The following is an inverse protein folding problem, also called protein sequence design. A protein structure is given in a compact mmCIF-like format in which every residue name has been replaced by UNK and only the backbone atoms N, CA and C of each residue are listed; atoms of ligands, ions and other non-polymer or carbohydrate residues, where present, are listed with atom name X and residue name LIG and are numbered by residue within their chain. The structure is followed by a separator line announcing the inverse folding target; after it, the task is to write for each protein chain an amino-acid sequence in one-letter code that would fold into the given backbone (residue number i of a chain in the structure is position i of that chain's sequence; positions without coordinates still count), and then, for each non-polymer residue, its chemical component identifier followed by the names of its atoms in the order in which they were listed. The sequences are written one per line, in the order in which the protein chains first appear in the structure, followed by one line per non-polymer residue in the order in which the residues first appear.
data_IF_476409796050
#
_entry.id   IF_476409796050
#
_cell.length_a   1.000
_cell.length_b   1.000
_cell.length_c   1.000
_cell.angle_alpha   90.00
_cell.angle_beta   90.00
_cell.angle_gamma   90.00
#
_symmetry.space_group_name_H-M   'P 1'
#
loop_
_entity.id
_entity.type
_entity.pdbx_description
1 polymer ?
#
# COMPACT_ATOMS: atom_id res chain seq x y z
N UNK A 1 -8.63 -36.81 -1.06
CA UNK A 1 -8.68 -36.21 -2.45
C UNK A 1 -7.79 -35.02 -2.85
N UNK A 2 -6.76 -34.58 -2.88
CA UNK A 2 -5.55 -33.86 -3.04
C UNK A 2 -6.05 -32.45 -3.80
N UNK A 3 -6.97 -31.41 -3.16
CA UNK A 3 -7.27 -30.29 -4.08
C UNK A 3 -5.83 -29.21 -4.68
N UNK A 4 -5.65 -30.16 -5.88
CA UNK A 4 -4.95 -28.97 -6.48
C UNK A 4 -5.30 -27.55 -6.94
N UNK A 5 -4.95 -26.80 -6.06
CA UNK A 5 -4.74 -25.11 -6.25
C UNK A 5 -3.85 -25.07 -7.43
N UNK A 6 -4.80 -24.81 -8.72
CA UNK A 6 -4.28 -24.45 -9.62
C UNK A 6 -3.81 -22.83 -9.10
N UNK A 7 -2.86 -22.07 -9.97
CA UNK A 7 -2.45 -20.69 -9.27
C UNK A 7 -3.64 -19.95 -9.39
N UNK A 8 -4.16 -18.72 -9.10
CA UNK A 8 -4.68 -17.79 -9.60
C UNK A 8 -3.98 -17.48 -11.05
N UNK A 9 -5.31 -17.33 -11.95
CA UNK A 9 -4.69 -16.18 -12.95
C UNK A 9 -4.14 -15.20 -12.79
N UNK A 10 -2.96 -14.96 -13.81
CA UNK A 10 -2.17 -13.56 -13.56
C UNK A 10 -2.70 -12.57 -13.59
N UNK A 11 -3.03 -11.37 -13.06
CA UNK A 11 -3.64 -10.87 -12.74
C UNK A 11 -3.62 -9.58 -14.27
N UNK A 12 -4.39 -8.86 -14.62
CA UNK A 12 -4.50 -7.94 -15.89
C UNK A 12 -3.53 -6.66 -15.70
N UNK A 13 -2.79 -6.50 -16.47
CA UNK A 13 -1.67 -5.86 -16.20
C UNK A 13 -2.04 -4.25 -16.62
N UNK A 14 -2.65 -2.96 -15.99
CA UNK A 14 -2.75 -1.60 -15.95
C UNK A 14 -2.17 -0.79 -17.03
N UNK A 15 -0.34 -1.66 -16.47
CA UNK A 15 0.37 -0.25 -17.55
C UNK A 15 2.01 -1.61 -17.53
N UNK A 16 2.88 -0.54 -17.86
CA UNK A 16 4.54 -1.49 -18.07
C UNK A 16 4.95 -0.70 -16.52
N UNK A 17 5.48 -2.23 -15.63
CA UNK A 17 5.87 -1.89 -14.88
C UNK A 17 7.43 -1.01 -14.92
N UNK A 18 7.37 -0.70 -13.04
CA UNK A 18 8.20 0.64 -13.05
C UNK A 18 9.46 0.32 -13.30
N UNK A 19 10.55 0.65 -13.47
CA UNK A 19 11.88 0.76 -13.32
C UNK A 19 12.15 0.44 -11.44
N UNK A 20 12.59 -0.65 -10.94
CA UNK A 20 12.42 -1.01 -9.64
C UNK A 20 13.04 0.12 -9.00
N UNK A 21 14.15 0.83 -8.85
CA UNK A 21 14.84 1.52 -8.28
C UNK A 21 14.29 2.93 -8.47
N UNK A 22 13.36 3.47 -8.75
CA UNK A 22 12.08 4.26 -9.39
C UNK A 22 11.06 3.79 -8.71
N UNK A 23 10.52 2.92 -8.78
CA UNK A 23 10.02 2.23 -7.25
C UNK A 23 9.66 2.82 -6.08
N UNK A 24 11.04 2.37 -6.02
CA UNK A 24 11.34 2.27 -4.18
C UNK A 24 11.41 3.78 -3.93
N UNK A 25 12.25 4.89 -4.81
CA UNK A 25 11.70 6.28 -4.62
C UNK A 25 10.34 6.69 -4.36
N UNK A 26 9.70 6.41 -5.57
CA UNK A 26 8.63 7.07 -5.39
C UNK A 26 7.19 6.28 -4.50
N UNK A 27 7.49 5.21 -3.61
CA UNK A 27 7.51 4.71 -2.91
C UNK A 27 7.31 5.27 -1.25
N UNK A 28 9.24 5.75 -1.17
CA UNK A 28 9.66 6.42 -0.26
C UNK A 28 8.82 7.65 0.31
N UNK A 29 8.90 8.53 -1.12
CA UNK A 29 7.95 9.75 -1.26
C UNK A 29 6.70 9.71 -0.81
N UNK A 30 6.02 8.76 -1.49
CA UNK A 30 4.63 8.60 -0.13
C UNK A 30 4.70 8.33 1.05
N UNK A 31 5.70 7.26 1.74
CA UNK A 31 5.87 7.07 2.73
C UNK A 31 6.44 8.33 3.61
N UNK A 32 7.01 9.31 2.95
CA UNK A 32 7.54 10.23 3.90
C UNK A 32 6.28 11.41 4.24
N UNK A 33 5.47 11.73 2.87
CA UNK A 33 4.43 12.26 2.77
C UNK A 33 3.10 12.16 4.29
N UNK A 34 3.03 10.58 4.53
CA UNK A 34 2.44 10.54 5.18
C UNK A 34 3.31 10.11 6.41
N UNK A 35 4.17 9.98 6.87
CA UNK A 35 4.76 10.18 8.05
C UNK A 35 4.72 11.76 8.48
N UNK A 36 4.55 12.64 7.78
CA UNK A 36 4.33 14.15 8.12
C UNK A 36 2.72 14.14 8.37
N UNK A 37 1.96 13.26 7.81
CA UNK A 37 0.55 13.65 8.41
C UNK A 37 0.50 13.04 9.62
N UNK A 38 1.05 11.97 9.96
CA UNK A 38 1.06 10.68 11.19
C UNK A 38 1.42 11.67 12.06
N UNK A 39 2.64 12.56 11.61
CA UNK A 39 3.39 13.25 13.24
C UNK A 39 2.45 14.58 13.56
N UNK A 40 1.74 15.17 12.95
CA UNK A 40 0.83 15.72 13.40
C UNK A 40 0.41 16.01 14.51
N UNK A 41 -0.26 17.03 15.25
CA UNK A 41 -0.81 16.65 16.81
C UNK A 41 -2.41 17.42 16.84
N UNK A 42 -3.23 16.99 16.85
CA UNK A 42 -3.26 15.72 16.68
C UNK A 42 -2.83 14.86 15.55
N UNK A 43 -2.60 13.23 15.07
CA UNK A 43 -2.19 12.87 13.97
C UNK A 43 -3.45 13.16 12.92
N UNK A 44 -3.20 13.47 11.80
CA UNK A 44 -4.36 13.23 10.82
C UNK A 44 -4.02 11.70 10.00
N UNK A 45 -5.07 11.56 10.01
CA UNK A 45 -5.81 9.82 9.33
C UNK A 45 -5.65 10.12 7.64
N UNK A 46 -5.22 9.85 6.35
CA UNK A 46 -5.51 9.78 5.17
C UNK A 46 -6.96 9.21 5.03
N UNK A 47 -6.62 7.85 5.28
CA UNK A 47 -8.21 7.17 4.88
C UNK A 47 -8.66 6.78 3.75
N UNK A 48 -7.98 6.83 2.62
CA UNK A 48 -8.24 6.66 1.34
C UNK A 48 -7.06 6.46 0.17
N UNK A 49 -5.76 6.06 0.99
CA UNK A 49 -4.15 5.94 0.73
C UNK A 49 -4.92 4.75 -0.32
N UNK A 50 -4.15 5.13 -1.87
CA UNK A 50 -4.22 4.32 -2.69
C UNK A 50 -3.58 5.00 -3.78
N UNK A 51 -3.24 4.38 -5.20
CA UNK A 51 -2.56 4.55 -6.22
C UNK A 51 -2.86 5.51 -7.14
N UNK A 52 -4.23 5.95 -6.94
CA UNK A 52 -4.45 6.45 -7.54
C UNK A 52 -4.53 8.07 -6.46
N UNK A 53 -4.20 8.15 -5.91
CA UNK A 53 -4.39 9.33 -4.87
C UNK A 53 -3.18 9.90 -4.43
N UNK A 54 -2.22 9.47 -5.41
CA UNK A 54 -0.61 9.65 -5.36
C UNK A 54 -0.74 10.43 -6.38
N UNK A 55 -0.15 11.52 -6.64
CA UNK A 55 0.26 12.11 -7.88
C UNK A 55 1.63 12.07 -7.94
N UNK A 56 2.20 12.02 -9.18
CA UNK A 56 3.78 12.22 -9.99
C UNK A 56 3.73 13.22 -10.56
N UNK A 57 4.76 13.92 -10.22
CA UNK A 57 5.84 15.08 -11.00
C UNK A 57 6.48 14.68 -11.54
N UNK A 58 6.90 16.36 -12.75
CA UNK A 58 7.45 16.11 -13.89
C UNK A 58 9.16 15.90 -12.97
N UNK A 59 9.25 15.85 -11.95
CA UNK A 59 10.58 15.27 -11.83
C UNK A 59 10.50 14.00 -11.02
N UNK A 60 9.82 13.27 -11.50
CA UNK A 60 8.89 11.48 -10.80
C UNK A 60 8.83 12.21 -9.68
N UNK A 61 9.00 13.20 -8.49
CA UNK A 61 8.60 12.60 -7.25
C UNK A 61 7.38 12.21 -7.18
N UNK A 62 6.90 12.24 -5.38
CA UNK A 62 5.61 11.46 -5.47
C UNK A 62 4.89 12.29 -4.21
N UNK A 63 3.56 12.78 -4.31
CA UNK A 63 3.28 13.69 -3.33
C UNK A 63 1.63 13.23 -3.41
N UNK A 64 1.16 12.80 -1.89
CA UNK A 64 0.13 12.63 -1.58
C UNK A 64 -0.95 13.37 -1.74
N UNK A 65 -2.56 13.07 -2.34
CA UNK A 65 -3.53 13.64 -2.50
C UNK A 65 -4.97 13.14 -2.55
N UNK A 66 -6.13 13.72 -2.33
CA UNK A 66 -7.16 13.88 -2.05
C UNK A 66 -7.31 13.55 -0.28
N UNK A 67 -7.35 14.60 0.36
CA UNK A 67 -8.01 14.55 1.54
C UNK A 67 -9.47 14.71 1.82
N UNK A 68 -9.78 14.26 1.03
CA UNK A 68 -11.81 14.52 1.19
C UNK A 68 -12.22 13.23 1.81
N UNK A 69 -11.51 12.35 2.68
CA UNK A 69 -11.96 11.60 3.57
C UNK A 69 -11.01 11.50 4.82
N UNK A 70 -9.86 12.97 4.58
CA UNK A 70 -8.91 13.08 5.97
C UNK A 70 -9.03 13.86 7.20
N UNK A 71 -9.26 13.07 7.93
CA UNK A 71 -9.66 13.45 10.02
C UNK A 71 -8.67 12.67 10.72
N UNK A 72 -8.88 13.81 11.75
CA UNK A 72 -8.11 13.43 13.22
C UNK A 72 -8.57 11.65 13.47
N UNK A 73 -7.82 11.30 14.85
CA UNK A 73 -8.34 9.84 15.08
C UNK A 73 -9.67 9.50 16.03
N UNK A 74 -10.44 8.50 15.09
CA UNK A 74 -11.76 7.89 15.34
C UNK A 74 -12.05 7.66 16.55
N UNK A 75 -12.88 8.16 17.39
CA UNK A 75 -13.71 7.31 18.42
C UNK A 75 -14.25 6.30 18.37
N UNK A 76 -14.26 5.06 18.72
CA UNK A 76 -15.39 4.03 18.45
C UNK A 76 -17.05 4.50 18.25
N UNK A 77 -17.49 3.57 17.28
CA UNK A 77 -19.06 3.98 17.31
C UNK A 77 -18.91 4.92 16.43
N UNK A 78 -18.04 5.76 15.71
CA UNK A 78 -18.34 6.95 14.50
C UNK A 78 -18.80 6.07 13.27
N UNK A 79 -19.71 6.51 13.15
CA UNK A 79 -19.87 5.87 11.64
C UNK A 79 -19.62 6.62 10.96
N UNK A 80 -18.75 6.14 9.51
CA UNK A 80 -17.73 7.00 9.03
C UNK A 80 -18.33 6.62 7.73
N UNK A 81 -17.46 7.17 6.10
CA UNK A 81 -17.64 6.78 5.01
C UNK A 81 -16.06 5.86 5.10
N UNK A 82 -16.59 4.63 4.62
CA UNK A 82 -15.01 3.60 3.91
C UNK A 82 -14.96 4.19 2.89
N UNK A 83 -13.51 4.35 2.96
CA UNK A 83 -12.29 5.02 1.33
C UNK A 83 -12.63 3.76 0.57
N UNK A 84 -12.00 3.54 0.09
CA UNK A 84 -11.96 2.20 -1.76
C UNK A 84 -11.48 1.40 -0.54
N UNK A 85 -12.66 0.07 -0.56
CA UNK A 85 -12.72 -0.94 0.21
C UNK A 85 -11.31 -2.40 -0.11
N UNK A 86 -10.90 -2.12 -1.43
CA UNK A 86 -9.48 -2.91 -1.81
C UNK A 86 -8.19 -1.94 -0.97
N UNK A 87 -8.11 -1.26 -0.78
CA UNK A 87 -7.09 -0.55 -0.11
C UNK A 87 -7.60 -0.49 1.60
N UNK A 88 -8.76 -0.95 2.21
CA UNK A 88 -9.09 -0.48 3.44
C UNK A 88 -8.45 -1.79 4.31
N UNK A 89 -8.33 -1.27 5.48
CA UNK A 89 -7.74 -2.40 6.74
C UNK A 89 -8.95 -3.01 7.15
N UNK A 90 -8.55 -4.31 7.91
CA UNK A 90 -9.73 -5.05 8.26
C UNK A 90 -10.60 -4.39 8.98
N UNK A 91 -9.76 -3.41 10.23
CA UNK A 91 -10.57 -3.04 11.40
C UNK A 91 -11.68 -1.73 10.88
N UNK A 92 -10.98 -1.16 9.26
CA UNK A 92 -11.96 -0.06 8.42
C UNK A 92 -13.25 -0.59 8.27
N UNK A 93 -12.87 -1.89 7.69
CA UNK A 93 -14.30 -2.59 6.95
C UNK A 93 -14.86 -3.14 7.83
N UNK A 94 -14.67 -3.79 8.82
CA UNK A 94 -15.23 -4.01 10.11
C UNK A 94 -16.06 -3.01 11.03
N UNK A 95 -15.64 -1.94 10.75
CA UNK A 95 -16.46 -0.56 11.39
C UNK A 95 -15.42 -0.31 12.47
N UNK A 96 -14.52 -0.70 12.86
CA UNK A 96 -13.98 -0.64 14.63
C UNK A 96 -13.52 0.50 14.90
N UNK A 97 -12.97 0.93 15.82
CA UNK A 97 -12.19 2.15 16.10
C UNK A 97 -10.95 1.53 15.73
N UNK A 98 -10.35 2.55 14.85
CA UNK A 98 -9.14 2.69 14.07
C UNK A 98 -8.40 3.92 14.51
N UNK A 99 -6.90 3.33 14.09
CA UNK A 99 -5.77 4.72 13.87
C UNK A 99 -5.31 5.12 12.72
N UNK A 100 -4.15 5.90 12.66
CA UNK A 100 -3.65 5.96 11.80
C UNK A 100 -2.82 4.69 11.39
N UNK A 101 -2.80 3.54 12.31
CA UNK A 101 -1.98 2.47 11.14
C UNK A 101 -2.95 1.57 10.17
N UNK A 102 -4.25 2.30 10.13
CA UNK A 102 -4.96 2.22 9.10
C UNK A 102 -4.18 2.26 7.73
N UNK A 103 -3.87 3.32 7.73
CA UNK A 103 -2.91 4.04 6.14
C UNK A 103 -1.91 2.91 5.84
N UNK A 104 -1.07 2.11 6.81
CA UNK A 104 -0.26 1.73 6.63
C UNK A 104 -0.77 -0.03 5.63
N UNK A 105 -1.49 -0.80 5.93
CA UNK A 105 -2.27 -1.69 5.08
C UNK A 105 -2.50 -0.80 4.00
N UNK A 106 -3.07 0.47 4.10
CA UNK A 106 -3.48 0.81 2.34
C UNK A 106 -2.03 1.10 1.77
N UNK A 107 -0.87 1.26 2.42
CA UNK A 107 0.24 2.14 1.80
C UNK A 107 0.53 0.46 1.38
N UNK A 108 0.46 -1.10 1.73
CA UNK A 108 1.35 -2.64 1.77
C UNK A 108 0.08 -2.83 0.33
N UNK A 109 -0.64 -1.87 0.20
CA UNK A 109 -1.63 -2.78 -1.25
C UNK A 109 -0.99 -1.74 -2.25
N UNK A 110 -0.28 -0.34 -1.68
CA UNK A 110 0.12 0.58 -2.65
C UNK A 110 1.08 0.27 -3.26
N UNK A 111 2.21 -0.45 -2.27
CA UNK A 111 2.95 -1.22 -2.73
C UNK A 111 3.14 -2.54 -3.63
N UNK A 112 1.88 -3.85 -3.34
CA UNK A 112 1.53 -4.46 -4.29
C UNK A 112 0.89 -3.75 -5.51
N UNK A 113 0.37 -2.41 -5.58
CA UNK A 113 0.25 -2.57 -7.17
C UNK A 113 1.37 -2.06 -7.74
N UNK A 114 2.46 -0.76 -7.55
CA UNK A 114 3.49 -0.66 -8.03
C UNK A 114 4.64 -1.73 -8.57
N UNK A 115 4.78 -3.04 -7.75
CA UNK A 115 5.40 -4.00 -7.96
C UNK A 115 4.70 -5.00 -9.32
N UNK A 116 3.36 -5.19 -9.07
CA UNK A 116 2.55 -6.02 -10.00
C UNK A 116 1.94 -5.22 -10.94
N UNK A 117 2.39 -3.61 -11.28
CA UNK A 117 1.40 -3.12 -11.80
C UNK A 117 -0.08 -3.81 -12.41
N UNK A 118 -1.00 -4.17 -11.19
CA UNK A 118 -2.08 -4.96 -11.40
C UNK A 118 -3.27 -3.99 -10.34
N UNK A 119 -4.12 -4.51 -11.05
CA UNK A 119 -5.55 -4.03 -10.00
C UNK A 119 -5.49 -4.53 -8.45
N UNK A 120 -6.47 -4.06 -7.47
CA UNK A 120 -5.64 -5.10 -6.28
C UNK A 120 -6.96 -6.03 -6.08
N UNK A 121 -6.67 -7.18 -5.92
CA UNK A 121 -8.37 -8.12 -5.46
C UNK A 121 -9.24 -8.03 -7.22
N UNK A 122 -8.62 -8.25 -7.77
CA UNK A 122 -9.28 -8.12 -9.37
C UNK A 122 -10.24 -9.19 -9.04
N UNK A 123 -11.28 -9.27 -9.86
CA UNK A 123 -12.28 -10.32 -10.20
C UNK A 123 -13.17 -10.47 -9.05
N UNK A 124 -12.97 -9.99 -7.60
CA UNK A 124 -13.87 -9.67 -6.37
C UNK A 124 -15.05 -8.65 -6.31
N UNK A 125 -16.01 -8.88 -6.05
CA UNK A 125 -16.81 -7.76 -5.82
C UNK A 125 -16.51 -7.19 -4.52
N UNK A 126 -16.91 -5.70 -4.14
CA UNK A 126 -16.39 -5.01 -2.74
C UNK A 126 -16.78 -5.62 -1.42
N UNK A 127 -17.87 -6.55 -1.96
CA UNK A 127 -18.54 -7.01 -0.54
C UNK A 127 -17.92 -8.09 0.17
N UNK A 128 -17.65 -8.94 -1.02
CA UNK A 128 -16.43 -10.13 -0.88
C UNK A 128 -15.37 -9.61 -0.63
N UNK A 129 -14.56 -8.57 -1.23
CA UNK A 129 -13.13 -8.44 -0.07
C UNK A 129 -13.78 -7.88 0.87
N UNK A 130 -14.73 -6.98 1.51
CA UNK A 130 -14.70 -6.41 2.50
C UNK A 130 -14.78 -7.67 3.75
N UNK A 131 -16.00 -8.66 3.20
CA UNK A 131 -15.92 -9.85 4.34
C UNK A 131 -14.71 -10.76 4.38
N UNK A 132 -13.77 -11.04 3.30
CA UNK A 132 -12.68 -12.20 3.26
C UNK A 132 -11.38 -11.20 3.38
N UNK A 133 -11.25 -10.27 3.18
CA UNK A 133 -10.24 -9.59 4.09
C UNK A 133 -10.71 -9.15 5.70
N UNK A 134 -11.83 -9.34 6.13
CA UNK A 134 -11.86 -8.50 7.48
C UNK A 134 -12.12 -9.67 7.92
N UNK A 135 -12.55 -11.17 7.78
CA UNK A 135 -12.65 -12.34 8.34
C UNK A 135 -12.40 -13.28 8.01
N UNK A 136 -11.90 -13.48 7.26
CA UNK A 136 -10.94 -14.77 6.91
C UNK A 136 -9.67 -14.23 6.26
N UNK A 137 -8.93 -13.27 6.81
CA UNK A 137 -7.34 -13.05 6.59
C UNK A 137 -7.37 -13.27 5.06
N UNK A 138 -8.21 -12.80 4.35
CA UNK A 138 -7.38 -12.67 3.02
C UNK A 138 -6.54 -11.51 2.65
N UNK A 139 -5.35 -12.00 1.69
CA UNK A 139 -4.16 -11.13 1.49
C UNK A 139 -3.86 -11.31 -0.18
N UNK A 140 -3.20 -9.72 -0.48
CA UNK A 140 -2.78 -10.15 -1.80
C UNK A 140 -1.82 -10.94 -2.13
N UNK A 141 -1.77 -11.54 -3.57
CA UNK A 141 -0.79 -13.11 -4.02
C UNK A 141 0.21 -11.67 -3.96
N UNK A 142 1.82 -12.13 -3.16
CA UNK A 142 3.13 -11.28 -4.21
C UNK A 142 3.76 -11.78 -4.71
N UNK A 143 4.16 -11.75 -5.98
CA UNK A 143 5.12 -12.00 -6.72
C UNK A 143 6.39 -12.85 -5.97
N UNK A 144 6.59 -13.87 -6.51
CA UNK A 144 7.81 -14.32 -6.38
C UNK A 144 9.37 -13.60 -6.91
N UNK A 145 9.34 -12.87 -7.51
CA UNK A 145 10.44 -11.69 -8.36
C UNK A 145 10.69 -10.80 -7.34
N UNK A 146 9.77 -10.08 -6.39
CA UNK A 146 10.16 -9.17 -5.65
C UNK A 146 10.73 -9.31 -4.16
N UNK A 147 12.25 -8.12 -4.18
CA UNK A 147 12.64 -8.31 -3.02
C UNK A 147 12.22 -9.20 -1.77
N UNK A 148 13.21 -10.04 -1.22
CA UNK A 148 12.82 -10.69 0.14
C UNK A 148 12.42 -9.53 0.94
N UNK A 149 13.43 -8.26 1.09
CA UNK A 149 13.07 -7.41 2.46
C UNK A 149 11.45 -6.33 1.61
N UNK A 150 11.14 -6.52 0.56
CA UNK A 150 9.80 -5.98 -0.01
C UNK A 150 8.58 -6.49 0.58
N UNK A 151 8.86 -8.13 0.39
CA UNK A 151 8.07 -9.39 0.68
C UNK A 151 7.56 -9.28 2.02
N UNK A 152 9.19 -8.80 2.64
CA UNK A 152 8.55 -8.85 4.57
C UNK A 152 7.83 -7.56 5.06
N UNK A 153 7.94 -6.30 4.36
CA UNK A 153 8.00 -5.32 4.37
C UNK A 153 6.27 -4.97 4.40
N UNK A 154 5.90 -5.81 3.52
CA UNK A 154 4.27 -5.63 2.78
C UNK A 154 3.75 -6.81 3.91
N UNK A 155 4.28 -7.66 4.01
CA UNK A 155 3.46 -8.66 5.40
C UNK A 155 3.56 -8.20 6.32
N UNK A 156 4.59 -7.49 7.22
CA UNK A 156 4.65 -6.30 8.33
C UNK A 156 3.13 -5.37 8.08
N UNK A 157 2.94 -4.52 6.84
CA UNK A 157 2.13 -3.77 6.58
C UNK A 157 0.48 -4.56 7.09
N UNK A 158 0.29 -5.57 6.02
CA UNK A 158 -0.82 -6.26 6.45
C UNK A 158 -0.87 -7.33 7.74
N UNK A 159 -0.19 -6.87 8.64
CA UNK A 159 -0.88 -7.40 10.26
C UNK A 159 -2.21 -7.34 10.22
N UNK A 160 -3.01 -8.25 11.12
CA UNK A 160 -4.42 -8.10 11.01
C UNK A 160 -4.27 -7.27 12.72
N UNK A 161 -2.97 -7.06 13.78
CA UNK A 161 -3.10 -6.08 14.64
C UNK A 161 -2.80 -5.40 14.28
N UNK A 162 -3.34 -4.06 14.60
CA UNK A 162 -3.07 -2.49 13.79
C UNK A 162 -1.52 -2.21 13.99
N UNK A 163 -1.39 -2.55 15.43
CA UNK A 163 -0.40 -2.26 16.17
C UNK A 163 1.37 -2.80 16.06
N UNK A 164 0.81 -4.06 15.33
CA UNK A 164 2.45 -4.66 15.22
C UNK A 164 2.60 -4.21 13.71
N UNK A 165 1.87 -3.28 12.77
CA UNK A 165 2.00 -2.66 11.52
C UNK A 165 3.03 -1.52 11.63
N UNK A 166 4.26 -1.28 10.94
CA UNK A 166 5.47 -0.27 10.99
C UNK A 166 4.69 1.05 11.42
N UNK A 167 5.37 1.77 11.39
CA UNK A 167 5.06 3.02 11.16
C UNK A 167 5.81 3.83 9.97
N UNK A 168 5.41 5.06 8.83
CA UNK A 168 5.76 5.47 7.73
C UNK A 168 7.26 5.85 7.98
N UNK A 169 8.26 6.28 9.30
CA UNK A 169 9.84 6.37 9.01
C UNK A 169 10.06 4.89 8.89
N UNK A 170 9.61 3.92 10.02
CA UNK A 170 10.88 2.96 9.59
C UNK A 170 10.16 2.10 8.07
N UNK A 171 8.89 2.57 7.80
CA UNK A 171 8.77 1.88 6.17
C UNK A 171 9.56 2.97 5.35
N UNK A 172 10.13 4.39 5.19
CA UNK A 172 11.06 5.04 4.47
C UNK A 172 12.00 4.49 4.74
N UNK A 173 12.42 3.77 5.58
CA UNK A 173 14.24 3.17 5.95
C UNK A 173 14.16 2.42 4.98
N UNK A 174 13.33 1.64 4.93
CA UNK A 174 13.02 0.10 4.73
C UNK A 174 13.50 -0.07 3.14
N UNK A 175 12.48 0.99 2.70
CA UNK A 175 12.46 2.02 0.93
C UNK A 175 13.65 2.10 0.67
N UNK A 176 14.89 2.76 0.99
CA UNK A 176 15.54 3.33 1.34
C UNK A 176 17.15 2.00 1.02
N UNK A 177 16.83 1.54 2.01
CA UNK A 177 17.66 -0.06 1.90
C UNK A 177 17.20 -1.06 0.42
N UNK A 178 16.08 -1.14 0.31
CA UNK A 178 15.84 -1.88 -1.19
C UNK A 178 16.22 -1.20 -2.12
N UNK A 179 16.25 0.36 -1.97
CA UNK A 179 16.58 0.98 -3.50
C UNK A 179 18.20 0.49 -3.27
N UNK A 180 19.25 0.88 -2.43
CA UNK A 180 20.50 0.77 -2.50
C UNK A 180 20.57 -0.65 -2.77
N UNK A 181 19.55 -1.83 -2.30
CA UNK A 181 20.28 -3.40 -2.92
C UNK A 181 19.92 -3.52 -4.07
N UNK A 182 19.22 -2.91 -4.63
CA UNK A 182 18.56 -2.96 -6.29
C UNK A 182 19.54 -1.75 -7.06
N UNK A 183 20.11 -1.30 -6.74
CA UNK A 183 20.95 0.03 -7.42
C UNK A 183 22.10 -0.94 -8.12
N UNK A 184 23.09 -1.69 -7.69
CA UNK A 184 24.01 -2.15 -8.63
C UNK A 184 23.91 -3.11 -9.73
N UNK A 185 22.19 -3.69 -9.43
CA UNK A 185 21.48 -4.70 -10.35
C UNK A 185 21.00 -4.28 -11.40
N UNK A 186 20.34 -2.92 -10.83
CA UNK A 186 19.64 -2.43 -11.82
C UNK A 186 19.94 -1.08 -12.74
N UNK A 187 20.73 -0.54 -12.28
CA UNK A 187 21.48 0.69 -12.31
C UNK A 187 20.32 1.46 -11.88
N UNK A 188 20.80 3.16 -12.10
CA UNK A 188 19.71 4.28 -12.16
C UNK A 188 18.33 4.29 -13.60
N UNK A 189 17.15 4.52 -13.13
CA UNK A 189 16.37 5.05 -14.17
C UNK A 189 16.80 6.00 -15.13
N UNK A 190 17.13 5.66 -16.16
CA UNK A 190 17.42 6.65 -17.19
C UNK A 190 16.46 7.79 -17.17
N UNK A 191 17.16 9.44 -16.93
CA UNK A 191 15.96 10.22 -17.16
C UNK A 191 14.94 10.76 -18.09
N UNK A 192 15.73 10.35 -19.30
CA UNK A 192 14.57 10.69 -20.76
C UNK A 192 13.98 9.23 -21.12
N UNK A 193 13.82 8.27 -20.53
CA UNK A 193 12.77 7.51 -20.68
C UNK A 193 11.29 7.74 -20.85
N UNK A 194 10.98 8.83 -19.98
CA UNK A 194 9.75 9.15 -19.00
C UNK A 194 9.37 10.89 -19.04
N UNK A 195 10.03 11.58 -20.02
CA UNK A 195 9.83 12.82 -20.46
C UNK A 195 9.35 13.21 -22.08
#
# INVERSE_FOLDING_TARGET
GSLSQTPPPPHPRIGRPLHKVLAMRMLADCARGMQYLHSLQPPIIHRDLKSQNLLVTPDLSVKVADFGLSRECLQPGAMTRVGSVQWAAPEVLLGQAYCHKCDLWSFGVVCWEVLTAAVPFDGYEQTTIATKVAMEGMRLPVPPSAPVRMLKLMARCWKTVATERPDFHEVEIELHVIEQELLPVYGEPDPDVWG
#
